data_IF_735504823562
#
_entry.id   IF_735504823562
#
_cell.length_a   1.000
_cell.length_b   1.000
_cell.length_c   1.000
_cell.angle_alpha   90.00
_cell.angle_beta   90.00
_cell.angle_gamma   90.00
#
_symmetry.space_group_name_H-M   'P 1'
#
loop_
_entity.id
_entity.type
_entity.pdbx_description
1 polymer ?
#
# COMPACT_ATOMS: atom_id res chain seq x y z
N UNK A 1 30.87 1.79 14.91
CA UNK A 1 29.59 0.69 14.42
C UNK A 1 28.33 1.73 15.07
N UNK A 2 28.50 2.48 13.59
CA UNK A 2 27.32 3.91 14.02
C UNK A 2 25.90 3.14 14.63
N UNK A 3 25.65 3.66 15.62
CA UNK A 3 24.13 2.93 16.28
C UNK A 3 22.91 2.97 15.04
N UNK A 4 22.51 1.87 14.30
CA UNK A 4 21.49 2.13 13.87
C UNK A 4 20.43 1.70 14.54
N UNK A 5 19.61 3.22 14.38
CA UNK A 5 18.53 2.82 15.54
C UNK A 5 17.25 1.58 15.10
N UNK A 6 16.99 0.84 16.74
CA UNK A 6 15.94 0.00 16.43
C UNK A 6 14.60 0.39 15.59
N UNK A 7 13.95 1.51 15.48
CA UNK A 7 13.13 1.65 14.88
C UNK A 7 12.95 1.63 13.26
N UNK A 8 14.02 1.77 12.64
CA UNK A 8 14.32 1.48 11.62
C UNK A 8 15.16 -0.30 11.21
N UNK A 9 15.48 -1.00 12.23
CA UNK A 9 15.37 -2.30 11.67
C UNK A 9 14.36 -3.38 10.88
N UNK A 10 14.58 -3.52 10.19
CA UNK A 10 13.58 -4.99 9.55
C UNK A 10 12.65 -5.28 10.18
N UNK A 11 11.24 -5.72 9.72
CA UNK A 11 9.82 -6.46 10.68
C UNK A 11 10.91 -8.05 11.25
N UNK A 12 10.85 -8.64 9.89
CA UNK A 12 11.56 -10.02 10.13
C UNK A 12 12.77 -9.90 10.92
N UNK A 13 13.83 -9.07 11.45
CA UNK A 13 14.76 -8.75 12.26
C UNK A 13 14.65 -8.70 13.37
N UNK A 14 13.11 -7.70 13.86
CA UNK A 14 13.40 -7.40 15.30
C UNK A 14 12.04 -8.80 15.88
N UNK A 15 11.24 -9.53 14.87
CA UNK A 15 10.74 -10.70 15.38
C UNK A 15 11.81 -11.71 15.83
N UNK A 16 12.76 -11.97 14.75
CA UNK A 16 13.47 -12.70 15.18
C UNK A 16 14.45 -12.58 16.55
N UNK A 17 14.91 -11.41 16.78
CA UNK A 17 15.76 -10.90 18.15
C UNK A 17 14.33 -11.06 19.02
N UNK A 18 13.34 -11.08 19.02
CA UNK A 18 12.28 -10.82 20.14
C UNK A 18 12.47 -12.40 20.19
N UNK A 19 12.31 -13.39 19.36
CA UNK A 19 12.26 -14.54 19.23
C UNK A 19 12.95 -15.33 19.67
N UNK A 20 14.10 -15.03 19.83
CA UNK A 20 15.65 -15.47 20.21
C UNK A 20 16.08 -14.73 21.94
N UNK A 21 15.02 -13.90 22.21
CA UNK A 21 14.70 -13.31 23.68
C UNK A 21 15.89 -12.50 23.54
N UNK A 22 16.61 -11.93 22.62
CA UNK A 22 17.88 -10.59 22.69
C UNK A 22 17.01 -9.34 23.18
N UNK A 23 15.49 -9.15 22.29
CA UNK A 23 14.92 -8.16 22.52
C UNK A 23 13.46 -8.54 23.20
N UNK A 24 12.85 -8.12 24.24
CA UNK A 24 11.15 -8.28 24.78
C UNK A 24 10.45 -7.30 23.69
N UNK A 25 9.39 -8.41 23.43
CA UNK A 25 7.79 -7.46 22.90
C UNK A 25 7.74 -6.17 23.50
N UNK A 26 7.62 -6.37 24.88
CA UNK A 26 7.04 -5.28 25.91
C UNK A 26 8.02 -4.21 25.56
N UNK A 27 9.21 -4.13 25.40
CA UNK A 27 10.72 -3.49 25.69
C UNK A 27 10.60 -2.79 24.21
N UNK A 28 10.10 -3.29 23.24
CA UNK A 28 9.76 -2.66 21.53
C UNK A 28 8.95 -1.80 21.75
N UNK A 29 7.99 -2.62 22.10
CA UNK A 29 6.30 -1.72 21.92
C UNK A 29 6.55 -0.62 23.26
N UNK A 30 7.16 -0.40 23.64
CA UNK A 30 7.28 0.30 24.88
C UNK A 30 8.05 1.93 24.05
N UNK A 31 9.20 1.18 23.52
CA UNK A 31 10.09 2.26 22.56
C UNK A 31 9.14 2.92 21.42
N UNK A 32 8.63 2.47 20.64
CA UNK A 32 7.58 2.73 19.41
C UNK A 32 6.85 3.52 20.31
N UNK A 33 5.79 3.10 21.04
CA UNK A 33 4.91 4.24 22.00
C UNK A 33 5.12 5.25 22.13
N UNK A 34 6.94 5.74 22.56
CA UNK A 34 7.35 6.75 23.10
C UNK A 34 8.07 7.56 21.99
N UNK A 35 8.11 6.86 20.95
CA UNK A 35 8.81 7.33 19.49
C UNK A 35 7.43 7.85 19.01
N UNK A 36 6.65 7.51 18.79
CA UNK A 36 5.13 7.65 18.18
C UNK A 36 4.30 9.45 19.10
N UNK A 37 4.63 8.92 20.56
CA UNK A 37 4.83 10.51 21.42
C UNK A 37 5.38 11.12 20.85
N UNK A 38 6.51 11.09 20.51
CA UNK A 38 7.91 12.34 20.44
C UNK A 38 7.83 12.66 19.07
N UNK A 39 8.05 12.31 17.76
CA UNK A 39 8.01 12.56 16.79
C UNK A 39 6.47 12.42 15.59
N UNK A 40 5.60 11.76 16.45
CA UNK A 40 4.34 11.64 15.54
C UNK A 40 3.61 12.81 15.56
N UNK A 41 3.37 13.75 16.47
CA UNK A 41 2.80 15.13 16.88
C UNK A 41 3.08 16.35 16.00
N UNK A 42 4.19 15.94 14.88
CA UNK A 42 4.44 16.95 13.73
C UNK A 42 3.96 16.13 12.14
N UNK A 43 4.29 14.91 12.32
CA UNK A 43 3.80 14.00 10.96
C UNK A 43 2.11 13.49 10.80
N UNK A 44 1.62 13.44 12.16
CA UNK A 44 0.04 13.45 12.28
C UNK A 44 -0.38 12.17 11.34
N UNK A 45 0.42 11.27 11.53
CA UNK A 45 0.25 9.58 10.82
C UNK A 45 -0.31 9.09 11.26
N UNK A 46 -0.58 8.97 12.40
CA UNK A 46 -1.57 8.20 13.81
C UNK A 46 -2.94 8.88 13.97
N UNK A 47 -4.24 8.04 13.32
CA UNK A 47 -5.69 8.83 14.14
C UNK A 47 -5.80 8.33 15.79
N UNK A 48 -5.21 6.96 16.00
CA UNK A 48 -5.82 6.27 16.94
C UNK A 48 -4.40 5.91 17.87
N UNK A 49 -4.01 5.85 18.65
CA UNK A 49 -3.04 5.15 19.25
C UNK A 49 -3.75 4.04 20.27
N UNK A 50 -3.08 2.81 20.40
CA UNK A 50 -3.52 1.97 21.13
C UNK A 50 -2.91 1.55 22.16
N UNK A 51 -2.06 1.84 23.17
CA UNK A 51 -0.69 2.05 23.75
C UNK A 51 -1.33 0.55 24.78
N UNK A 52 -2.45 0.83 25.69
CA UNK A 52 -2.97 -0.09 26.63
C UNK A 52 -2.63 -1.60 26.13
N UNK A 53 -3.47 -1.51 24.77
CA UNK A 53 -3.83 -2.59 24.14
C UNK A 53 -2.62 -3.64 23.12
N UNK A 54 -1.91 -2.46 23.14
CA UNK A 54 -0.47 -2.91 22.54
C UNK A 54 0.48 -3.42 23.54
N UNK A 55 0.78 -2.76 24.48
CA UNK A 55 1.50 -3.45 25.60
C UNK A 55 0.89 -4.51 26.19
N UNK A 56 -0.62 -4.60 25.75
CA UNK A 56 -0.90 -6.45 26.45
C UNK A 56 -0.90 -7.52 25.18
N UNK A 57 -0.75 -6.94 24.36
CA UNK A 57 -0.31 -7.72 23.05
C UNK A 57 1.33 -8.21 23.33
N UNK A 58 1.78 -7.01 23.64
CA UNK A 58 2.96 -7.30 23.91
C UNK A 58 3.65 -8.25 24.98
N UNK A 59 3.05 -7.98 26.31
CA UNK A 59 3.48 -8.77 27.20
C UNK A 59 2.54 -10.80 26.93
N UNK A 60 1.58 -10.55 25.97
CA UNK A 60 1.01 -12.00 25.65
C UNK A 60 2.15 -12.45 24.79
N UNK A 61 2.82 -12.07 23.70
CA UNK A 61 3.87 -12.63 22.79
C UNK A 61 4.89 -12.91 23.55
N UNK A 62 5.56 -12.00 25.06
CA UNK A 62 6.51 -12.47 25.41
C UNK A 62 5.93 -13.78 26.08
N UNK A 63 4.70 -14.03 27.23
CA UNK A 63 4.42 -15.18 27.81
C UNK A 63 4.53 -16.30 27.11
N UNK A 64 3.92 -16.37 25.60
CA UNK A 64 3.52 -17.44 24.88
C UNK A 64 4.91 -17.68 24.24
N UNK A 65 6.09 -16.86 24.03
CA UNK A 65 7.55 -17.14 23.84
C UNK A 65 8.12 -17.78 24.84
N UNK A 66 7.99 -17.51 25.94
CA UNK A 66 8.43 -18.52 27.31
C UNK A 66 8.04 -19.68 27.71
N UNK A 67 6.51 -19.84 27.07
CA UNK A 67 5.79 -21.34 27.24
C UNK A 67 6.61 -22.44 25.97
N UNK A 68 7.08 -21.27 24.69
CA UNK A 68 7.45 -22.42 23.67
C UNK A 68 6.22 -22.11 22.52
N UNK A 69 5.50 -21.44 22.54
CA UNK A 69 4.36 -21.20 21.70
C UNK A 69 5.24 -20.17 20.49
N UNK A 70 5.35 -20.57 19.33
CA UNK A 70 6.06 -19.70 18.10
C UNK A 70 4.95 -19.90 17.32
N UNK A 71 4.34 -18.36 17.23
CA UNK A 71 3.22 -17.90 16.25
C UNK A 71 3.70 -17.23 14.95
N UNK A 72 5.38 -17.47 14.76
CA UNK A 72 5.94 -16.94 13.17
C UNK A 72 6.60 -15.56 13.62
N UNK A 73 6.91 -15.20 12.43
CA UNK A 73 7.87 -13.79 12.30
C UNK A 73 7.10 -12.98 13.06
N UNK A 74 6.32 -12.48 12.75
CA UNK A 74 5.73 -11.14 13.67
C UNK A 74 5.33 -11.26 14.57
N UNK A 75 5.50 -12.46 15.59
CA UNK A 75 5.03 -12.74 17.02
C UNK A 75 6.57 -11.44 17.96
N UNK A 76 5.37 -10.49 18.81
CA UNK A 76 5.51 -8.99 19.47
C UNK A 76 6.42 -8.53 18.41
N UNK A 77 6.14 -8.23 17.24
CA UNK A 77 6.00 -7.58 16.31
C UNK A 77 5.33 -5.96 16.42
N UNK A 78 5.55 -4.51 16.95
CA UNK A 78 4.84 -3.54 16.51
C UNK A 78 4.30 -3.03 15.11
N UNK A 79 3.24 -3.09 14.58
CA UNK A 79 2.77 -3.12 13.53
C UNK A 79 1.13 -1.96 13.37
N UNK A 80 0.95 -1.19 12.43
CA UNK A 80 -0.20 -0.27 12.27
C UNK A 80 -1.03 -0.95 11.02
N UNK A 81 -2.66 -0.09 11.38
CA UNK A 81 -3.33 -0.57 10.01
C UNK A 81 -3.97 0.88 9.41
N UNK A 82 -4.51 0.58 8.49
CA UNK A 82 -5.15 2.27 7.70
C UNK A 82 -6.58 2.33 8.90
N UNK A 83 -6.84 3.18 9.01
CA UNK A 83 -8.26 3.58 9.64
C UNK A 83 -9.45 2.70 9.49
N UNK A 84 -9.83 2.39 8.20
CA UNK A 84 -10.55 2.18 7.70
C UNK A 84 -10.77 0.40 8.23
N UNK A 85 -9.66 -0.18 7.88
CA UNK A 85 -9.77 -1.66 8.91
C UNK A 85 -10.05 -1.56 10.27
N UNK A 86 -11.40 -2.26 10.37
CA UNK A 86 -12.38 -2.20 11.50
C UNK A 86 -11.49 -3.29 12.96
N UNK A 87 -11.43 -2.86 13.99
CA UNK A 87 -10.69 -2.88 15.26
C UNK A 87 -12.09 -2.84 16.32
N UNK A 88 -12.90 -3.95 16.55
CA UNK A 88 -13.80 -4.14 17.69
C UNK A 88 -13.53 -3.62 18.76
N UNK A 89 -14.17 -2.25 19.24
CA UNK A 89 -13.98 -1.63 20.14
C UNK A 89 -13.24 -0.37 19.69
N UNK A 90 -12.73 -0.61 19.40
CA UNK A 90 -11.66 0.62 19.00
C UNK A 90 -12.31 1.89 17.61
N UNK A 91 -11.84 3.15 18.00
CA UNK A 91 -12.37 4.32 16.95
C UNK A 91 -11.88 4.15 15.90
N UNK A 92 -12.51 4.02 15.20
CA UNK A 92 -12.30 3.84 13.09
C UNK A 92 -13.16 5.07 12.56
N UNK A 93 -13.13 5.79 11.94
CA UNK A 93 -13.52 7.12 10.73
C UNK A 93 -13.19 6.96 9.88
N UNK A 94 -12.56 6.24 9.34
CA UNK A 94 -12.94 5.88 7.63
C UNK A 94 -12.13 7.01 6.80
N UNK A 95 -11.18 8.57 7.79
CA UNK A 95 -10.66 9.53 7.08
C UNK A 95 -12.23 10.70 7.01
N UNK A 96 -13.70 10.34 7.30
CA UNK A 96 -14.68 10.86 7.25
C UNK A 96 -15.07 11.59 9.40
N UNK A 97 -15.24 12.90 8.69
CA UNK A 97 -15.26 13.73 10.00
C UNK A 97 -17.04 13.05 10.26
N UNK A 98 -18.10 12.49 9.71
CA UNK A 98 -19.07 11.92 9.47
C UNK A 98 -19.18 10.60 10.39
N UNK A 99 -17.94 10.06 10.54
CA UNK A 99 -17.77 8.72 11.24
C UNK A 99 -16.57 8.69 12.61
N UNK A 100 -16.56 10.10 12.98
CA UNK A 100 -15.31 10.32 14.02
C UNK A 100 -16.06 9.71 15.08
N UNK A 101 -16.85 9.36 16.16
CA UNK A 101 -17.25 8.97 17.20
C UNK A 101 -17.72 7.56 16.34
N UNK A 102 -17.35 6.89 14.86
CA UNK A 102 -17.43 5.38 14.94
C UNK A 102 -16.71 4.52 15.64
N UNK A 103 -17.03 3.29 16.36
CA UNK A 103 -16.47 2.49 16.86
C UNK A 103 -17.67 1.22 16.73
N UNK A 104 -16.75 0.41 15.59
CA UNK A 104 -17.30 -0.91 14.89
C UNK A 104 -17.00 -1.74 15.96
N UNK A 105 -18.47 -3.13 15.95
CA UNK A 105 -18.55 -4.04 16.97
C UNK A 105 -17.50 -5.22 16.41
N UNK A 106 -17.15 -5.62 15.13
CA UNK A 106 -16.58 -6.35 14.32
C UNK A 106 -15.19 -6.10 14.46
N UNK A 107 -14.15 -7.61 14.19
CA UNK A 107 -12.81 -7.00 14.20
C UNK A 107 -12.88 -7.25 12.55
N UNK A 108 -12.29 -6.80 11.79
CA UNK A 108 -11.41 -6.78 10.46
C UNK A 108 -10.93 -8.39 10.08
N UNK A 109 -10.97 -9.01 9.32
CA UNK A 109 -10.13 -10.29 9.17
C UNK A 109 -8.77 -10.26 8.65
N UNK A 110 -8.29 -9.03 8.58
CA UNK A 110 -6.95 -8.60 8.50
C UNK A 110 -6.27 -8.58 9.35
N UNK A 111 -6.70 -7.33 10.59
CA UNK A 111 -6.67 -7.39 11.78
C UNK A 111 -6.54 -8.65 12.48
N UNK A 112 -7.52 -9.57 12.76
CA UNK A 112 -7.68 -10.90 13.26
C UNK A 112 -6.53 -11.68 13.15
N UNK A 113 -6.07 -11.76 11.84
CA UNK A 113 -4.49 -12.89 11.10
C UNK A 113 -3.44 -11.89 12.02
N UNK A 114 -3.25 -10.92 11.71
CA UNK A 114 -2.29 -10.06 12.74
C UNK A 114 -2.32 -10.57 14.15
N UNK A 115 -3.24 -10.14 15.00
CA UNK A 115 -3.55 -10.86 16.23
C UNK A 115 -3.13 -12.68 16.49
N UNK A 116 -3.45 -13.40 16.41
CA UNK A 116 -3.50 -14.39 15.41
C UNK A 116 -1.81 -14.83 15.17
N UNK A 117 -1.24 -14.36 14.63
CA UNK A 117 -0.25 -14.42 14.71
C UNK A 117 1.04 -13.70 15.65
N UNK A 118 0.29 -13.04 16.56
CA UNK A 118 0.82 -12.08 17.88
C UNK A 118 1.19 -11.01 17.31
N UNK A 119 1.40 -10.47 16.18
CA UNK A 119 1.88 -9.18 15.90
C UNK A 119 1.21 -8.08 17.15
N UNK A 120 1.99 -7.05 17.68
CA UNK A 120 1.18 -6.02 18.17
C UNK A 120 1.13 -5.03 17.80
N UNK A 121 -0.54 -4.59 17.85
CA UNK A 121 -1.15 -3.34 16.96
C UNK A 121 -1.25 -1.93 17.70
N UNK A 122 -0.14 -1.21 17.03
CA UNK A 122 0.31 0.37 17.54
C UNK A 122 -1.09 1.24 17.58
N UNK A 123 -1.75 0.76 16.55
CA UNK A 123 -2.87 1.62 16.14
C UNK A 123 -3.69 1.88 15.09
N UNK A 124 -4.49 3.30 14.51
CA UNK A 124 -4.73 3.41 13.67
C UNK A 124 -4.49 4.55 12.77
N UNK A 125 -4.09 4.15 11.55
CA UNK A 125 -3.34 5.27 10.51
C UNK A 125 -4.51 6.23 9.97
N UNK A 126 -4.03 7.18 9.47
CA UNK A 126 -4.14 8.38 9.17
C UNK A 126 -4.60 8.28 7.49
N UNK A 127 -5.54 8.66 6.84
CA UNK A 127 -6.06 8.34 5.56
C UNK A 127 -6.84 9.76 4.70
N UNK A 128 -7.14 9.53 2.91
CA UNK A 128 -7.80 10.39 2.86
C UNK A 128 -9.04 10.49 3.39
N UNK A 129 -10.66 10.90 2.79
CA UNK A 129 -11.75 10.80 3.43
C UNK A 129 -12.57 9.41 2.54
N UNK A 130 -12.56 8.56 2.88
CA UNK A 130 -13.35 7.62 2.73
C UNK A 130 -12.32 6.99 1.37
N UNK A 131 -10.92 6.88 1.71
CA UNK A 131 -9.87 6.42 0.84
C UNK A 131 -9.84 7.19 -0.46
N UNK A 132 -10.40 7.97 -0.47
CA UNK A 132 -10.92 9.05 -2.07
C UNK A 132 -10.05 10.05 -1.63
N UNK A 133 -8.94 10.53 -3.34
CA UNK A 133 -8.10 11.63 -3.50
C UNK A 133 -7.26 12.25 -2.09
N UNK A 134 -8.25 12.92 -1.60
CA UNK A 134 -8.01 14.23 -0.48
C UNK A 134 -8.51 13.90 0.48
N UNK A 135 -7.41 14.46 1.91
CA UNK A 135 -8.12 14.10 2.90
C UNK A 135 -9.45 15.47 3.09
N UNK A 136 -10.06 15.12 4.12
CA UNK A 136 -11.57 16.13 4.60
C UNK A 136 -10.87 17.01 4.92
N UNK A 137 -11.45 18.68 4.57
CA UNK A 137 -11.02 19.96 4.98
C UNK A 137 -10.60 19.99 6.36
N UNK A 138 -11.59 19.24 7.52
CA UNK A 138 -11.84 19.71 8.66
C UNK A 138 -10.22 18.61 9.27
N UNK A 139 -9.98 17.71 8.33
CA UNK A 139 -8.59 16.75 8.89
C UNK A 139 -7.19 16.71 8.75
N UNK A 140 -5.97 17.13 9.48
CA UNK A 140 -5.05 17.30 9.44
C UNK A 140 -4.21 16.34 8.55
N UNK A 141 -3.76 16.32 7.41
CA UNK A 141 -3.38 15.67 6.51
C UNK A 141 -2.34 15.50 6.99
N UNK A 142 -1.51 14.30 6.88
CA UNK A 142 0.26 13.92 7.48
C UNK A 142 1.12 14.39 6.93
N UNK A 143 2.29 15.06 7.76
CA UNK A 143 3.32 15.34 6.44
C UNK A 143 3.88 14.60 6.04
N UNK A 144 4.47 14.45 4.92
CA UNK A 144 5.37 13.83 4.24
C UNK A 144 7.37 13.58 5.91
N UNK A 145 7.86 13.01 5.82
CA UNK A 145 8.50 12.87 6.52
C UNK A 145 9.87 13.09 6.05
N UNK A 146 10.35 13.28 4.24
CA UNK A 146 11.36 13.98 3.91
C UNK A 146 11.48 15.70 4.02
N UNK A 147 9.95 15.75 4.00
CA UNK A 147 10.01 17.35 4.16
C UNK A 147 8.22 17.62 3.71
N UNK A 148 8.15 18.58 4.34
CA UNK A 148 6.49 19.50 4.64
C UNK A 148 6.25 19.51 3.01
N UNK A 149 6.54 20.46 2.14
CA UNK A 149 6.47 20.68 0.91
C UNK A 149 6.41 19.12 -0.53
N UNK A 150 6.57 18.10 0.17
CA UNK A 150 6.37 16.80 -0.64
C UNK A 150 4.92 16.05 -0.32
N UNK A 151 4.47 15.55 -0.91
CA UNK A 151 3.37 14.89 -1.01
C UNK A 151 3.33 13.46 0.13
N UNK A 152 2.51 13.12 0.70
CA UNK A 152 2.74 12.38 1.65
C UNK A 152 2.31 11.13 0.97
N UNK A 153 1.61 11.36 0.14
CA UNK A 153 0.31 10.17 -1.01
C UNK A 153 -0.33 9.79 -0.52
N UNK A 154 -1.61 9.34 -1.33
CA UNK A 154 -3.05 9.01 -1.05
C UNK A 154 -3.37 7.96 -1.58
N UNK A 155 -4.66 7.17 -1.06
CA UNK A 155 -5.43 7.78 0.44
C UNK A 155 -4.34 6.92 1.27
N UNK A 156 -3.31 5.87 1.43
CA UNK A 156 -2.92 5.03 2.80
C UNK A 156 -1.69 5.78 3.17
N UNK A 157 -1.97 7.83 3.35
CA UNK A 157 -0.84 8.46 3.79
C UNK A 157 -0.30 8.54 5.03
N UNK A 158 -1.07 8.22 6.39
CA UNK A 158 -0.36 7.59 7.03
C UNK A 158 0.46 6.42 7.59
N UNK A 159 -0.38 5.44 6.52
CA UNK A 159 0.72 3.79 6.53
C UNK A 159 2.10 4.41 6.11
N UNK A 160 2.02 5.15 4.90
CA UNK A 160 3.62 5.55 4.16
C UNK A 160 4.23 6.43 5.17
N UNK A 161 3.91 7.34 5.91
CA UNK A 161 4.88 8.42 6.65
C UNK A 161 4.69 7.64 8.03
N UNK A 162 4.04 6.80 8.78
CA UNK A 162 4.43 6.05 9.95
C UNK A 162 5.47 4.79 9.58
N UNK A 163 5.70 4.13 8.54
CA UNK A 163 6.42 3.36 7.91
C UNK A 163 7.91 3.80 7.84
N UNK A 164 7.98 4.88 7.19
CA UNK A 164 9.16 5.53 6.74
C UNK A 164 9.79 6.57 7.30
N UNK A 165 8.63 7.24 8.68
CA UNK A 165 8.98 7.88 10.03
C UNK A 165 10.00 6.36 10.78
N UNK A 166 9.40 5.21 10.72
CA UNK A 166 10.39 4.27 12.10
C UNK A 166 9.56 4.42 13.24
N UNK A 167 7.92 4.85 12.99
CA UNK A 167 6.58 4.78 14.25
C UNK A 167 5.91 3.24 14.18
N UNK A 168 6.15 2.36 12.84
CA UNK A 168 5.81 0.76 13.21
C UNK A 168 7.27 0.42 12.01
N UNK A 169 6.97 -1.07 12.17
CA UNK A 169 7.44 -1.98 11.57
C UNK A 169 7.31 -2.56 10.39
N UNK A 170 5.68 -2.00 10.39
CA UNK A 170 5.19 -2.11 8.73
C UNK A 170 3.56 -1.96 9.22
N UNK A 171 2.79 -1.79 8.24
CA UNK A 171 1.46 -0.97 8.20
C UNK A 171 0.60 -1.82 6.99
N UNK A 172 -0.59 -1.80 7.10
CA UNK A 172 -1.52 -2.45 6.33
C UNK A 172 -1.96 -0.85 5.22
N UNK A 173 -2.29 -1.17 4.37
CA UNK A 173 -3.23 0.08 3.40
C UNK A 173 -4.13 -0.48 2.55
N UNK A 174 -4.80 0.32 1.98
CA UNK A 174 -5.59 -0.22 0.94
C UNK A 174 -5.24 0.71 -0.61
N UNK A 175 -5.76 -0.36 -1.43
CA UNK A 175 -5.55 0.40 -3.16
C UNK A 175 -6.46 0.04 -3.79
N UNK A 176 -7.00 0.85 -4.37
CA UNK A 176 -8.20 1.18 -5.63
C UNK A 176 -7.79 1.68 -6.81
N UNK A 177 -6.62 2.82 -6.50
CA UNK A 177 -6.25 3.50 -7.73
C UNK A 177 -4.69 3.67 -7.60
N UNK A 178 -4.06 3.15 -7.22
CA UNK A 178 -2.57 3.67 -6.10
C UNK A 178 -2.36 3.73 -4.96
N UNK A 179 -3.39 3.57 -3.68
CA UNK A 179 -3.51 3.72 -2.70
C UNK A 179 -2.68 3.63 -2.07
N UNK A 180 -2.01 2.11 -1.64
CA UNK A 180 -0.72 1.42 -1.65
C UNK A 180 0.40 2.64 -1.90
N UNK A 181 0.95 1.74 -3.51
CA UNK A 181 1.86 1.85 -4.41
C UNK A 181 2.58 3.83 -4.00
N UNK A 182 1.06 4.94 -4.14
CA UNK A 182 1.25 6.36 -3.84
C UNK A 182 1.91 7.08 -2.43
N UNK A 183 1.52 6.13 -1.72
CA UNK A 183 2.39 6.66 -0.40
C UNK A 183 3.54 5.89 -0.21
N UNK A 184 3.46 4.51 -0.79
CA UNK A 184 4.71 3.99 -0.88
C UNK A 184 5.91 4.35 -1.49
N UNK A 185 5.49 4.81 -2.56
CA UNK A 185 6.65 5.89 -3.64
C UNK A 185 6.75 7.28 -3.11
N UNK A 186 5.75 7.66 -2.53
CA UNK A 186 6.00 9.33 -1.71
C UNK A 186 7.00 9.77 -0.21
N UNK A 187 6.72 7.97 0.24
CA UNK A 187 7.69 7.97 1.72
C UNK A 187 8.69 7.20 1.56
N UNK A 188 8.97 6.52 0.09
CA UNK A 188 10.73 5.85 -0.16
C UNK A 188 10.42 4.54 0.67
N UNK A 189 9.00 3.97 0.54
CA UNK A 189 9.23 2.47 1.15
C UNK A 189 8.42 1.52 0.46
N UNK A 190 8.37 0.29 0.67
CA UNK A 190 8.23 -0.68 -0.19
C UNK A 190 6.70 -1.16 0.23
N UNK A 191 5.55 -1.11 -1.04
CA UNK A 191 4.60 -1.07 -0.59
C UNK A 191 4.08 -2.71 -1.86
N UNK A 192 2.88 -3.35 -1.07
CA UNK A 192 2.92 -4.81 -1.88
C UNK A 192 1.23 -4.45 -2.19
N UNK A 193 0.80 -4.31 -3.31
CA UNK A 193 -0.08 -4.64 -3.70
C UNK A 193 -0.97 -5.86 -4.18
N UNK A 194 -1.70 -6.98 -3.58
CA UNK A 194 -1.91 -8.04 -3.88
C UNK A 194 -2.70 -8.41 -4.61
N UNK A 195 -2.97 -9.43 -5.69
CA UNK A 195 -3.87 -9.79 -6.58
C UNK A 195 -5.34 -9.22 -6.21
N UNK A 196 -6.31 -9.33 -7.00
CA UNK A 196 -7.49 -8.85 -5.99
C UNK A 196 -8.19 -10.45 -5.58
N UNK A 197 -8.13 -10.31 -4.66
CA UNK A 197 -8.93 -11.31 -4.02
C UNK A 197 -8.19 -12.48 -3.33
N UNK A 198 -6.64 -12.30 -3.04
CA UNK A 198 -5.52 -12.34 -2.50
C UNK A 198 -5.95 -12.55 -0.87
N UNK A 199 -6.56 -10.74 -0.31
CA UNK A 199 -6.46 -10.80 0.97
C UNK A 199 -7.97 -10.22 1.03
N UNK A 200 -8.92 -10.72 2.46
CA UNK A 200 -10.15 -10.65 2.19
C UNK A 200 -10.81 -9.18 2.50
N UNK A 201 -11.66 -8.55 2.18
CA UNK A 201 -11.75 -7.32 2.25
C UNK A 201 -12.58 -7.33 3.68
N UNK A 202 -13.57 -8.54 4.19
CA UNK A 202 -14.01 -8.08 5.19
C UNK A 202 -13.82 -7.43 6.85
N UNK A 203 -14.42 -6.71 7.17
CA UNK A 203 -14.60 -5.45 8.12
C UNK A 203 -13.45 -4.47 7.21
N UNK A 204 -13.53 -3.75 5.81
CA UNK A 204 -12.87 -3.25 5.83
C UNK A 204 -14.04 -2.01 5.09
N UNK A 205 -14.01 -0.79 5.38
CA UNK A 205 -14.43 0.35 4.62
C UNK A 205 -14.55 0.54 3.23
N UNK A 206 -15.41 -0.15 2.32
CA UNK A 206 -14.84 0.04 1.04
C UNK A 206 -15.06 1.71 0.20
N UNK A 207 -14.27 1.73 -0.78
CA UNK A 207 -14.53 2.56 -1.79
C UNK A 207 -14.81 1.95 -2.97
N UNK A 208 -14.53 1.25 -3.70
CA UNK A 208 -15.22 0.54 -4.69
C UNK A 208 -14.53 -0.74 -4.09
N UNK A 209 -16.00 -1.69 -4.17
CA UNK A 209 -15.55 -3.11 -3.95
C UNK A 209 -14.86 -4.33 -4.76
N UNK A 210 -15.30 -3.82 -5.85
CA UNK A 210 -14.51 -4.72 -7.32
C UNK A 210 -12.65 -4.18 -7.36
N UNK A 211 -12.83 -3.25 -6.85
CA UNK A 211 -11.18 -2.50 -7.14
C UNK A 211 -10.38 -2.50 -5.99
N UNK A 212 -10.74 -2.53 -4.48
CA UNK A 212 -10.22 -2.55 -4.07
C UNK A 212 -9.26 -3.66 -3.01
N UNK A 213 -8.09 -3.64 -2.77
CA UNK A 213 -7.38 -4.05 -1.96
C UNK A 213 -6.61 -4.06 -0.73
N UNK A 214 -6.24 -4.96 -0.33
CA UNK A 214 -5.55 -5.06 1.14
C UNK A 214 -4.50 -5.24 1.21
N UNK A 215 -3.42 -4.30 1.76
CA UNK A 215 -1.38 -4.78 1.32
C UNK A 215 -1.05 -4.40 2.11
N UNK A 216 0.53 -4.81 2.53
CA UNK A 216 1.44 -4.30 3.38
C UNK A 216 2.26 -3.30 2.35
N UNK A 217 1.99 -2.36 3.91
CA UNK A 217 3.58 -1.06 3.24
C UNK A 217 4.93 -1.53 4.35
N UNK A 218 5.97 -1.98 3.98
CA UNK A 218 6.98 -2.08 4.84
C UNK A 218 8.54 -1.74 4.11
N UNK A 219 9.28 -1.68 4.95
CA UNK A 219 10.76 -1.03 4.41
C UNK A 219 11.52 -1.88 3.65
N UNK A 220 10.77 -3.14 3.81
CA UNK A 220 11.82 -3.97 2.54
C UNK A 220 10.72 -4.92 1.70
N UNK A 221 10.91 -5.93 0.84
CA UNK A 221 10.50 -6.79 0.04
C UNK A 221 10.17 -7.94 1.05
N UNK A 222 10.99 -8.28 1.67
CA UNK A 222 10.88 -9.73 3.03
C UNK A 222 10.10 -9.20 3.35
N UNK A 223 9.87 -8.14 4.45
CA UNK A 223 9.19 -7.63 5.29
C UNK A 223 7.43 -7.34 4.47
N UNK A 224 7.42 -7.17 3.19
CA UNK A 224 6.28 -6.69 2.71
C UNK A 224 5.97 -8.05 2.42
N UNK A 225 6.65 -9.74 2.06
CA UNK A 225 6.28 -10.50 1.59
C UNK A 225 5.72 -11.40 2.98
N UNK A 226 6.02 -11.02 4.26
CA UNK A 226 5.89 -11.82 5.61
C UNK A 226 4.51 -11.10 6.03
N UNK A 227 4.18 -10.05 5.88
CA UNK A 227 3.02 -9.24 6.51
C UNK A 227 2.02 -10.06 5.29
N UNK A 228 1.85 -9.89 4.05
CA UNK A 228 1.34 -10.51 2.54
C UNK A 228 0.81 -11.82 3.06
N UNK A 229 1.90 -13.24 3.70
CA UNK A 229 1.72 -14.36 4.28
C UNK A 229 0.93 -14.23 5.67
N UNK A 230 0.87 -13.33 6.44
CA UNK A 230 0.01 -13.06 7.79
C UNK A 230 -1.59 -13.10 7.23
N UNK A 231 -1.72 -12.14 6.14
CA UNK A 231 -2.87 -11.50 5.90
C UNK A 231 -3.97 -12.40 4.75
N UNK A 232 -3.04 -12.83 4.03
CA UNK A 232 -3.42 -13.12 2.52
C UNK A 232 -4.55 -14.30 3.37
N UNK A 233 -4.78 -14.90 2.07
CA UNK A 233 -5.77 -16.43 2.31
C UNK A 233 -7.40 -16.43 2.36
N UNK A 234 -8.39 -17.18 2.19
CA UNK A 234 -9.95 -17.55 1.98
C UNK A 234 -10.61 -17.03 3.50
N UNK A 235 -11.38 -16.49 3.07
CA UNK A 235 -12.20 -16.28 4.42
C UNK A 235 -13.59 -16.00 4.02
N UNK A 236 -14.46 -16.86 5.10
CA UNK A 236 -15.84 -17.25 4.91
C UNK A 236 -16.57 -16.20 5.15
N UNK A 237 -16.00 -14.96 5.54
CA UNK A 237 -16.99 -13.96 5.86
C UNK A 237 -16.67 -12.56 4.82
N UNK A 238 -15.79 -13.04 3.28
CA UNK A 238 -15.61 -12.71 2.56
C UNK A 238 -15.44 -13.58 0.81
N UNK A 239 -16.76 -14.19 0.50
CA UNK A 239 -16.86 -14.91 -0.64
C UNK A 239 -15.85 -14.45 -1.80
N UNK A 240 -15.29 -13.40 -1.79
CA UNK A 240 -14.85 -13.01 -3.20
C UNK A 240 -13.15 -13.05 -2.91
N UNK A 241 -12.65 -13.58 -1.45
CA UNK A 241 -11.19 -13.52 -1.06
C UNK A 241 -11.14 -15.49 -1.42
N UNK A 242 -10.22 -15.93 -2.76
CA UNK A 242 -10.27 -16.53 -3.59
C UNK A 242 -9.56 -17.78 -2.49
N UNK A 243 -10.19 -18.72 -2.78
CA UNK A 243 -9.80 -20.28 -1.95
C UNK A 243 -8.48 -20.75 -2.46
N UNK A 244 -7.23 -20.20 -2.82
CA UNK A 244 -6.11 -20.51 -3.14
C UNK A 244 -5.46 -20.51 -1.81
N UNK A 245 -4.11 -21.66 -1.64
CA UNK A 245 -3.54 -21.70 -0.75
C UNK A 245 -2.67 -20.33 -1.05
N UNK A 246 -2.03 -19.97 -0.09
CA UNK A 246 -1.33 -19.11 0.08
C UNK A 246 0.03 -19.17 0.01
N UNK A 247 1.21 -19.08 -0.89
CA UNK A 247 2.23 -19.88 -0.52
C UNK A 247 3.66 -19.26 0.61
N UNK A 248 4.27 -19.68 0.79
CA UNK A 248 5.44 -19.06 1.19
C UNK A 248 6.35 -17.99 0.30
N UNK A 249 5.59 -16.86 0.66
CA UNK A 249 6.27 -15.66 0.08
C UNK A 249 8.10 -15.15 -0.08
N UNK A 250 8.42 -15.81 1.09
CA UNK A 250 9.61 -15.98 1.56
C UNK A 250 10.74 -17.29 0.93
N UNK A 251 9.94 -18.49 0.98
CA UNK A 251 10.44 -19.57 0.59
C UNK A 251 11.38 -19.37 -0.80
N UNK A 252 11.43 -18.88 -1.65
CA UNK A 252 11.94 -18.71 -3.25
C UNK A 252 12.68 -17.19 -3.06
N UNK A 253 12.61 -16.18 -1.87
CA UNK A 253 13.28 -14.69 -2.55
C UNK A 253 14.83 -14.63 -2.88
N UNK A 254 15.52 -15.57 -2.34
CA UNK A 254 16.79 -15.65 -2.56
C UNK A 254 17.73 -16.32 -4.01
N UNK A 255 16.51 -16.67 -4.52
CA UNK A 255 16.83 -17.47 -6.34
C UNK A 255 17.29 -16.57 -7.31
N UNK A 256 17.20 -14.84 -6.69
CA UNK A 256 17.92 -13.80 -7.73
C UNK A 256 17.07 -13.74 -9.14
N UNK A 257 17.37 -13.16 -9.86
CA UNK A 257 16.98 -13.37 -11.57
C UNK A 257 17.43 -13.39 -12.30
N UNK A 258 18.24 -14.35 -12.62
CA UNK A 258 18.96 -15.42 -13.52
C UNK A 258 18.17 -15.61 -14.36
N UNK A 259 17.93 -15.03 -15.78
CA UNK A 259 16.41 -15.83 -16.63
C UNK A 259 15.39 -15.57 -16.68
N UNK A 260 14.61 -14.49 -15.22
CA UNK A 260 13.70 -14.16 -15.18
C UNK A 260 13.19 -13.33 -16.54
N UNK A 261 12.18 -13.34 -17.17
CA UNK A 261 11.68 -12.03 -18.48
C UNK A 261 11.02 -11.23 -17.62
N UNK A 262 11.61 -10.10 -17.78
CA UNK A 262 10.91 -8.82 -17.63
C UNK A 262 10.57 -7.87 -18.57
N UNK A 263 8.88 -7.70 -19.08
CA UNK A 263 8.58 -6.88 -20.18
C UNK A 263 8.67 -5.38 -19.31
N UNK A 264 9.36 -4.95 -20.63
CA UNK A 264 9.60 -3.11 -20.56
C UNK A 264 8.92 -3.15 -22.31
N UNK A 265 8.32 -1.68 -21.76
CA UNK A 265 7.48 -0.94 -23.03
C UNK A 265 8.12 0.37 -22.76
N UNK A 266 8.75 0.73 -24.03
CA UNK A 266 9.84 1.75 -23.14
C UNK A 266 8.95 3.08 -23.47
N UNK A 267 7.85 3.41 -24.83
CA UNK A 267 7.39 4.57 -24.56
C UNK A 267 6.18 4.59 -23.35
N UNK A 268 5.65 3.51 -23.30
CA UNK A 268 4.65 3.45 -21.60
C UNK A 268 5.06 3.99 -20.56
N UNK A 269 6.12 3.38 -20.55
CA UNK A 269 7.32 3.12 -19.14
C UNK A 269 8.17 4.58 -18.87
N UNK A 270 9.31 4.43 -20.17
CA UNK A 270 10.21 5.29 -19.97
C UNK A 270 10.12 6.85 -20.59
N UNK A 271 9.68 6.61 -21.67
CA UNK A 271 9.41 8.31 -22.39
C UNK A 271 8.08 8.56 -22.10
N UNK A 272 7.08 8.89 -21.38
CA UNK A 272 6.13 9.19 -20.88
C UNK A 272 5.92 9.61 -19.48
N UNK A 273 7.37 10.15 -18.57
CA UNK A 273 7.21 10.37 -17.57
C UNK A 273 8.60 11.42 -17.87
N UNK A 274 8.39 12.23 -16.79
CA UNK A 274 9.80 13.33 -16.49
C UNK A 274 11.18 12.71 -16.15
N UNK A 275 11.70 13.66 -16.31
CA UNK A 275 13.22 13.54 -17.15
C UNK A 275 13.87 12.37 -15.88
N UNK A 276 13.74 13.19 -14.46
CA UNK A 276 14.40 12.03 -13.24
C UNK A 276 13.59 11.10 -12.74
N UNK A 277 12.28 11.00 -13.47
CA UNK A 277 11.41 9.57 -13.23
C UNK A 277 12.35 8.49 -14.20
N UNK A 278 12.76 9.08 -15.10
CA UNK A 278 12.84 8.56 -16.41
C UNK A 278 14.59 8.12 -15.82
N UNK A 279 15.99 9.13 -15.73
CA UNK A 279 16.63 8.68 -15.47
C UNK A 279 16.96 7.41 -14.10
N UNK A 280 15.49 7.03 -13.22
CA UNK A 280 15.38 6.23 -11.98
C UNK A 280 15.42 4.95 -12.99
N UNK A 281 14.19 4.95 -13.70
CA UNK A 281 13.79 3.87 -14.53
C UNK A 281 14.76 2.82 -15.07
N UNK A 282 15.90 3.69 -16.18
CA UNK A 282 16.85 3.76 -16.88
C UNK A 282 17.68 2.94 -16.45
N UNK A 283 18.65 3.08 -15.19
CA UNK A 283 19.46 2.85 -14.19
C UNK A 283 18.31 1.17 -13.33
N UNK A 284 17.31 1.41 -12.88
CA UNK A 284 16.59 0.36 -12.54
C UNK A 284 16.83 -1.07 -13.97
N UNK A 285 16.42 -0.31 -14.93
CA UNK A 285 16.51 -1.55 -15.85
C UNK A 285 18.07 -1.86 -16.22
N UNK A 286 18.96 -0.81 -15.85
CA UNK A 286 20.16 -1.83 -16.47
C UNK A 286 21.05 -2.63 -15.29
N UNK A 287 20.19 -2.28 -13.63
CA UNK A 287 20.55 -3.16 -12.33
C UNK A 287 19.81 -4.51 -12.47
N UNK A 288 19.09 -4.78 -13.06
CA UNK A 288 18.15 -5.45 -13.13
C UNK A 288 18.44 -6.54 -14.26
N UNK A 289 19.14 -5.97 -15.71
CA UNK A 289 20.11 -6.74 -16.59
C UNK A 289 21.70 -7.47 -15.71
N UNK A 290 21.80 -6.52 -15.22
CA UNK A 290 23.44 -7.06 -14.22
C UNK A 290 22.75 -8.14 -13.34
N UNK A 291 21.65 -8.16 -12.81
CA UNK A 291 21.34 -9.37 -11.90
C UNK A 291 20.88 -10.68 -12.45
N UNK A 292 21.14 -10.49 -13.85
CA UNK A 292 21.05 -11.29 -15.09
C UNK A 292 19.32 -11.60 -15.48
N UNK A 293 18.18 -10.78 -15.08
CA UNK A 293 17.06 -10.59 -15.90
C UNK A 293 17.31 -10.46 -17.31
N UNK A 294 16.21 -11.10 -18.10
CA UNK A 294 16.06 -10.97 -19.14
C UNK A 294 15.25 -9.61 -19.72
N UNK A 295 15.35 -8.92 -20.25
CA UNK A 295 14.57 -7.27 -20.53
C UNK A 295 14.30 -7.55 -21.90
N UNK A 296 12.85 -8.00 -21.82
CA UNK A 296 12.02 -8.21 -23.14
C UNK A 296 10.88 -6.76 -23.40
N UNK A 297 11.71 -6.08 -24.71
CA UNK A 297 10.89 -4.86 -25.22
C UNK A 297 9.34 -5.67 -25.40
N UNK A 298 8.14 -4.91 -24.73
CA UNK A 298 6.85 -5.45 -25.01
C UNK A 298 5.97 -4.49 -25.57
N UNK A 299 4.85 -4.59 -26.30
CA UNK A 299 4.05 -3.67 -26.50
C UNK A 299 2.54 -3.43 -25.01
N UNK A 300 2.75 -2.61 -24.04
CA UNK A 300 1.61 -2.85 -22.92
C UNK A 300 0.45 -2.45 -23.78
N UNK A 301 -0.90 -2.82 -23.43
CA UNK A 301 -2.61 -2.39 -23.86
C UNK A 301 -2.10 -0.28 -23.22
N UNK A 302 -2.79 -0.20 -24.33
CA UNK A 302 -3.25 1.67 -24.33
C UNK A 302 -4.12 1.54 -22.94
N UNK A 303 -3.87 2.19 -21.93
CA UNK A 303 -4.11 2.29 -20.78
C UNK A 303 -4.75 3.82 -20.46
N UNK A 304 -4.73 4.54 -21.60
CA UNK A 304 -5.64 5.94 -21.89
C UNK A 304 -7.12 5.63 -21.33
N UNK A 305 -7.92 4.65 -21.87
CA UNK A 305 -9.11 4.63 -21.95
C UNK A 305 -9.29 4.24 -20.40
N UNK A 306 -9.02 3.30 -19.95
CA UNK A 306 -8.51 2.37 -18.45
C UNK A 306 -8.56 3.27 -17.43
N UNK A 307 -7.35 4.34 -17.40
CA UNK A 307 -7.92 5.82 -16.85
C UNK A 307 -8.84 6.82 -16.75
N UNK A 308 -9.76 6.88 -17.71
CA UNK A 308 -10.58 7.70 -17.88
C UNK A 308 -12.10 6.44 -17.54
N UNK A 309 -11.62 5.48 -17.75
CA UNK A 309 -13.05 4.76 -16.97
C UNK A 309 -12.67 4.60 -15.43
N UNK A 310 -11.74 4.78 -15.03
CA UNK A 310 -11.51 4.06 -13.75
C UNK A 310 -12.71 5.35 -12.58
N UNK A 311 -12.60 6.26 -12.83
CA UNK A 311 -13.60 7.34 -12.17
C UNK A 311 -14.95 7.25 -12.29
N UNK A 312 -15.39 6.95 -12.83
CA UNK A 312 -17.23 6.36 -13.23
C UNK A 312 -16.86 5.20 -12.70
N UNK A 313 -16.31 4.31 -12.82
CA UNK A 313 -16.52 2.79 -12.40
C UNK A 313 -16.29 3.00 -10.97
N UNK A 314 -15.44 3.50 -10.46
CA UNK A 314 -15.14 3.61 -8.78
C UNK A 314 -16.33 4.65 -8.18
N UNK A 315 -16.73 5.55 -8.85
CA UNK A 315 -17.75 6.28 -8.34
C UNK A 315 -19.35 5.85 -7.65
N UNK A 316 -19.52 4.90 -9.33
CA UNK A 316 -20.85 4.01 -9.24
C UNK A 316 -20.66 3.13 -7.24
N UNK A 317 -19.85 2.91 -7.50
CA UNK A 317 -19.24 1.62 -6.56
C UNK A 317 -19.59 2.25 -5.14
N UNK A 318 -18.51 3.52 -5.63
CA UNK A 318 -18.82 4.49 -4.07
C UNK A 318 -20.17 4.48 -3.68
N UNK A 319 -20.71 5.55 -4.57
CA UNK A 319 -22.23 5.56 -4.49
C UNK A 319 -23.03 4.98 -3.78
N UNK A 320 -22.49 3.67 -3.76
CA UNK A 320 -23.28 1.82 -3.09
C UNK A 320 -22.93 2.62 -1.76
N UNK A 321 -21.60 2.05 -1.59
CA UNK A 321 -21.06 2.10 0.06
C UNK A 321 -21.18 3.54 0.70
N UNK A 322 -21.62 4.53 0.08
CA UNK A 322 -22.34 5.99 0.56
C UNK A 322 -23.88 6.00 1.03
N UNK A 323 -24.82 5.04 0.26
CA UNK A 323 -26.20 5.45 0.11
C UNK A 323 -26.83 5.36 1.21
N UNK A 324 -26.45 4.62 2.46
CA UNK A 324 -27.30 5.27 3.75
C UNK A 324 -27.22 6.76 4.60
N UNK A 325 -26.20 7.33 3.49
CA UNK A 325 -26.06 9.06 3.98
C UNK A 325 -25.52 10.17 3.28
N UNK A 326 -25.56 9.55 2.22
CA UNK A 326 -25.37 10.57 0.87
C UNK A 326 -26.61 10.13 -0.16
N UNK A 327 -27.26 11.57 -0.54
CA UNK A 327 -27.32 12.44 -0.45
C UNK A 327 -27.46 13.39 0.59
N UNK A 328 -28.50 12.79 1.49
CA UNK A 328 -29.09 13.57 2.75
C UNK A 328 -27.84 13.91 3.60
N UNK A 329 -26.64 13.66 3.77
CA UNK A 329 -25.65 14.29 4.55
C UNK A 329 -24.84 14.97 3.78
N UNK A 330 -25.41 15.13 2.58
CA UNK A 330 -23.99 15.78 1.49
C UNK A 330 -23.06 16.61 2.10
N UNK A 331 -23.77 17.80 3.16
CA UNK A 331 -22.76 18.92 3.70
C UNK A 331 -21.85 18.61 4.96
N UNK A 332 -21.86 16.86 4.87
CA UNK A 332 -20.77 16.14 5.82
C UNK A 332 -19.67 15.99 5.12
N UNK A 333 -19.79 15.91 3.93
CA UNK A 333 -18.44 15.49 2.90
C UNK A 333 -17.86 16.70 2.75
N UNK A 334 -16.31 16.03 2.28
CA UNK A 334 -15.43 16.68 1.56
C UNK A 334 -15.69 17.16 -0.02
N UNK A 335 -15.24 18.04 -1.06
CA UNK A 335 -15.67 18.16 -1.86
C UNK A 335 -15.38 17.11 -3.04
N UNK A 336 -14.12 16.76 -2.90
CA UNK A 336 -13.62 15.51 -3.40
C UNK A 336 -14.80 14.41 -3.42
N UNK A 337 -14.93 13.51 -2.27
CA UNK A 337 -15.37 12.20 -2.50
C UNK A 337 -16.91 12.63 -2.55
N UNK A 338 -18.07 13.45 -2.42
CA UNK A 338 -18.88 14.29 -3.00
C UNK A 338 -19.05 14.23 -3.87
N UNK A 339 -17.87 14.62 -4.81
CA UNK A 339 -18.12 15.04 -6.13
C UNK A 339 -18.16 13.45 -7.03
N UNK A 340 -16.92 12.68 -6.44
CA UNK A 340 -16.74 11.05 -7.21
C UNK A 340 -18.21 10.77 -6.80
N UNK A 341 -18.69 10.63 -5.31
CA UNK A 341 -20.55 9.73 -5.44
C UNK A 341 -21.37 10.41 -6.28
N UNK A 342 -21.13 11.72 -6.38
CA UNK A 342 -22.40 12.87 -7.73
C UNK A 342 -21.96 12.05 -9.10
N UNK A 343 -20.62 11.88 -9.37
CA UNK A 343 -20.34 11.33 -11.15
C UNK A 343 -20.83 10.37 -10.72
N UNK A 344 -20.86 9.08 -9.90
CA UNK A 344 -21.38 7.99 -9.90
C UNK A 344 -22.84 7.91 -9.63
N UNK A 345 -23.43 8.46 -9.12
CA UNK A 345 -24.94 8.46 -9.14
C UNK A 345 -25.67 8.79 -10.62
N UNK A 346 -24.67 9.60 -11.59
CA UNK A 346 -24.80 10.41 -12.49
C UNK A 346 -25.34 9.13 -13.46
N UNK A 347 -24.26 7.98 -13.88
CA UNK A 347 -23.95 7.33 -14.33
C UNK A 347 -25.35 6.44 -14.94
N UNK A 348 -25.58 6.34 -16.13
CA UNK A 348 -26.42 5.30 -17.23
C UNK A 348 -26.16 3.65 -16.90
N UNK A 349 -27.07 2.94 -16.75
CA UNK A 349 -26.58 1.41 -16.54
C UNK A 349 -25.89 1.47 -17.94
N UNK A 350 -26.21 1.87 -19.20
CA UNK A 350 -25.49 1.27 -20.36
C UNK A 350 -24.23 2.00 -20.29
N UNK A 351 -24.14 2.82 -19.95
CA UNK A 351 -22.45 3.38 -19.84
C UNK A 351 -22.03 2.99 -19.08
N UNK A 352 -22.31 2.79 -17.86
CA UNK A 352 -21.58 1.51 -17.23
C UNK A 352 -21.10 0.00 -17.47
N UNK A 353 -22.14 -0.70 -18.18
CA UNK A 353 -22.22 -1.95 -18.21
C UNK A 353 -21.10 -1.71 -19.96
N UNK A 354 -21.02 -0.53 -20.24
CA UNK A 354 -19.79 -0.24 -21.79
C UNK A 354 -18.69 -0.44 -21.01
N UNK A 355 -18.28 0.23 -19.78
CA UNK A 355 -16.96 0.46 -18.99
C UNK A 355 -16.64 -1.07 -18.65
N UNK A 356 -17.38 -1.77 -18.03
CA UNK A 356 -17.44 -3.56 -17.31
C UNK A 356 -16.73 -3.97 -18.59
N UNK A 357 -17.41 -3.77 -19.31
CA UNK A 357 -17.30 -4.72 -21.00
C UNK A 357 -15.66 -4.22 -21.32
N UNK A 358 -15.08 -2.94 -21.41
CA UNK A 358 -13.89 -2.46 -21.56
C UNK A 358 -12.59 -3.07 -20.35
N UNK A 359 -13.65 -2.95 -19.24
CA UNK A 359 -12.58 -3.38 -18.32
C UNK A 359 -12.00 -5.15 -18.32
N UNK A 360 -13.20 -6.08 -18.67
CA UNK A 360 -13.03 -7.43 -18.71
C UNK A 360 -11.98 -7.23 -20.35
N UNK A 361 -12.04 -6.75 -21.10
CA UNK A 361 -11.23 -6.71 -22.27
C UNK A 361 -9.79 -5.87 -21.94
N UNK A 362 -9.81 -5.42 -21.28
CA UNK A 362 -8.92 -4.64 -21.28
C UNK A 362 -7.78 -5.82 -20.14
N UNK A 363 -8.27 -6.27 -19.06
CA UNK A 363 -7.83 -7.43 -18.08
C UNK A 363 -7.35 -8.89 -18.83
N UNK A 364 -7.84 -9.26 -19.61
CA UNK A 364 -7.85 -10.47 -20.96
C UNK A 364 -6.20 -10.06 -21.60
N UNK A 365 -6.33 -8.88 -21.69
CA UNK A 365 -5.14 -8.08 -23.14
C UNK A 365 -4.09 -8.47 -22.03
N UNK A 366 -3.91 -8.14 -20.63
CA UNK A 366 -2.76 -8.26 -19.63
C UNK A 366 -2.78 -9.28 -19.00
N UNK A 367 -4.07 -10.05 -18.69
CA UNK A 367 -3.53 -11.46 -18.74
C UNK A 367 -2.47 -12.20 -19.88
N UNK A 368 -2.92 -12.48 -21.10
CA UNK A 368 -2.43 -12.68 -22.56
C UNK A 368 -0.53 -12.08 -22.88
N UNK A 369 -0.66 -10.95 -22.00
CA UNK A 369 0.70 -10.12 -22.11
C UNK A 369 1.15 -10.61 -20.87
N UNK A 370 1.01 -10.96 -19.75
CA UNK A 370 1.67 -11.41 -18.72
C UNK A 370 1.90 -13.43 -18.56
N UNK A 371 1.20 -13.97 -19.87
CA UNK A 371 1.81 -15.30 -20.10
C UNK A 371 3.04 -15.34 -20.90
N UNK A 372 3.64 -14.16 -21.85
CA UNK A 372 4.99 -14.00 -22.00
C UNK A 372 5.85 -13.75 -21.50
N UNK A 373 5.44 -13.57 -20.45
CA UNK A 373 6.79 -12.68 -19.48
C UNK A 373 6.80 -13.24 -18.31
N UNK A 374 7.67 -13.55 -17.22
CA UNK A 374 7.09 -13.76 -15.44
C UNK A 374 6.58 -12.16 -14.98
N UNK A 375 7.52 -11.04 -15.37
CA UNK A 375 6.78 -9.92 -14.72
C UNK A 375 7.21 -8.25 -15.80
N UNK A 376 6.18 -7.50 -15.34
CA UNK A 376 6.39 -6.65 -15.79
C UNK A 376 7.09 -5.32 -15.32
N UNK A 377 7.35 -3.90 -15.92
CA UNK A 377 8.32 -2.88 -14.87
C UNK A 377 7.74 -2.01 -15.22
N UNK A 378 7.40 -0.89 -14.16
CA UNK A 378 6.94 0.38 -14.59
C UNK A 378 7.31 1.61 -13.84
N UNK A 379 6.82 2.62 -13.83
CA UNK A 379 7.25 3.64 -12.92
C UNK A 379 5.79 3.04 -12.22
N UNK A 380 5.65 4.01 -11.19
CA UNK A 380 4.39 4.49 -10.02
C UNK A 380 3.65 5.55 -10.48
N UNK A 381 4.41 6.53 -10.83
CA UNK A 381 3.77 7.85 -11.62
C UNK A 381 4.81 8.64 -12.65
N UNK A 382 3.45 9.12 -13.32
CA UNK A 382 4.87 10.14 -14.30
C UNK A 382 5.63 11.22 -13.51
N UNK A 383 6.00 11.47 -12.54
CA UNK A 383 6.30 12.62 -12.09
C UNK A 383 6.93 11.92 -10.75
N UNK A 384 8.58 12.37 -10.66
CA UNK A 384 9.29 12.51 -9.54
C UNK A 384 8.75 13.42 -8.45
N UNK A 385 8.52 12.95 -7.33
CA UNK A 385 8.59 13.47 -5.99
C UNK A 385 7.21 14.30 -6.09
N UNK A 386 6.66 14.03 -6.12
CA UNK A 386 5.13 15.31 -6.67
C UNK A 386 5.22 16.37 -4.82
N UNK A 387 5.21 17.82 -5.18
CA UNK A 387 4.98 18.47 -3.94
C UNK A 387 3.29 18.15 -3.84
N UNK A 388 3.00 19.06 -2.49
CA UNK A 388 1.59 19.21 -2.08
C UNK A 388 0.89 20.05 -2.90
N UNK A 389 2.06 21.72 -3.36
CA UNK A 389 1.32 22.53 -4.54
C UNK A 389 1.19 21.91 -5.77
N UNK A 390 1.80 20.57 -6.02
CA UNK A 390 1.53 20.20 -7.31
C UNK A 390 -0.04 19.73 -7.24
N UNK A 391 0.08 18.48 -6.33
CA UNK A 391 -0.93 17.92 -6.28
C UNK A 391 -2.63 18.81 -5.69
N UNK A 392 -2.25 19.90 -5.35
CA UNK A 392 -3.31 20.38 -5.41
C UNK A 392 -3.87 20.88 -6.63
N UNK A 393 -3.57 20.43 -7.98
CA UNK A 393 -4.47 20.53 -9.02
C UNK A 393 -4.97 19.40 -9.31
N UNK A 394 -4.46 17.96 -8.61
CA UNK A 394 -5.07 16.85 -9.23
C UNK A 394 -6.13 16.38 -9.76
N UNK A 395 -7.38 17.23 -8.89
CA UNK A 395 -8.93 16.97 -9.36
C UNK A 395 -9.29 18.51 -10.84
N UNK A 396 -8.30 19.05 -11.44
CA UNK A 396 -8.31 19.99 -11.91
C UNK A 396 -7.43 20.21 -13.62
N UNK A 397 -6.69 19.52 -13.29
CA UNK A 397 -5.38 19.19 -14.18
C UNK A 397 -5.57 17.79 -15.16
N UNK A 398 -6.25 17.61 -15.98
CA UNK A 398 -6.07 16.26 -16.83
C UNK A 398 -4.98 15.67 -16.77
N UNK A 399 -3.73 16.34 -17.08
CA UNK A 399 -2.79 15.60 -17.73
C UNK A 399 -1.87 15.22 -16.46
N UNK A 400 -2.23 16.13 -15.21
CA UNK A 400 -1.98 15.47 -13.73
C UNK A 400 -2.89 14.50 -13.55
N UNK A 401 -3.86 14.44 -13.63
CA UNK A 401 -4.65 13.09 -13.20
C UNK A 401 -4.43 11.41 -13.80
N UNK A 402 -4.33 11.90 -15.35
CA UNK A 402 -3.88 10.97 -15.92
C UNK A 402 -2.32 10.37 -15.61
N UNK A 403 -1.29 11.18 -15.49
CA UNK A 403 0.12 11.07 -15.01
C UNK A 403 0.31 10.22 -13.78
N UNK A 404 -0.74 11.04 -12.65
CA UNK A 404 -0.89 9.74 -11.44
C UNK A 404 -1.20 8.64 -12.06
N UNK A 405 -2.94 8.47 -12.34
CA UNK A 405 -3.22 7.18 -12.55
C UNK A 405 -2.69 6.29 -13.76
N UNK A 406 -1.50 6.37 -14.69
CA UNK A 406 -1.25 6.16 -16.04
C UNK A 406 -1.00 4.58 -15.50
N UNK A 407 -0.20 4.56 -14.31
CA UNK A 407 0.62 3.34 -14.07
C UNK A 407 0.13 2.50 -12.58
N UNK A 408 -0.99 2.64 -12.05
CA UNK A 408 -1.62 2.39 -11.00
C UNK A 408 -2.57 1.45 -11.42
N UNK A 409 -3.88 2.47 -11.66
CA UNK A 409 -4.95 1.93 -12.28
C UNK A 409 -5.26 1.03 -12.79
N UNK A 410 -4.26 0.69 -13.81
CA UNK A 410 -4.89 -0.43 -15.03
C UNK A 410 -4.59 -2.29 -13.78
N UNK A 411 -3.77 -1.35 -13.03
CA UNK A 411 -3.74 -3.23 -12.16
C UNK A 411 -4.60 -3.00 -11.20
N UNK A 412 -5.49 -2.05 -10.78
CA UNK A 412 -6.55 -2.37 -9.98
C UNK A 412 -7.74 -3.06 -10.82
N UNK A 413 -7.91 -2.09 -12.00
CA UNK A 413 -8.66 -2.21 -13.19
C UNK A 413 -9.03 -4.21 -13.88
N UNK A 414 -7.50 -4.68 -13.65
CA UNK A 414 -7.17 -5.53 -13.76
C UNK A 414 -6.99 -6.85 -12.91
N UNK A 415 -6.78 -6.13 -11.70
CA UNK A 415 -6.91 -7.35 -10.45
C UNK A 415 -5.39 -7.69 -10.18
N UNK A 416 -4.71 -7.59 -11.04
CA UNK A 416 -2.98 -7.77 -11.13
C UNK A 416 -2.14 -7.24 -9.76
N UNK A 417 -1.46 -8.20 -9.14
CA UNK A 417 -0.47 -7.82 -8.05
C UNK A 417 0.76 -7.16 -8.38
N UNK A 418 0.61 -6.23 -7.67
CA UNK A 418 2.06 -4.87 -7.49
C UNK A 418 3.18 -5.66 -6.29
N UNK A 419 4.52 -5.16 -6.40
CA UNK A 419 5.16 -4.36 -5.92
C UNK A 419 5.99 -3.24 -6.09
N UNK A 420 5.94 -2.13 -5.40
CA UNK A 420 6.29 -0.70 -5.55
C UNK A 420 7.86 -1.07 -4.71
N UNK A 421 9.02 -0.36 -5.22
CA UNK A 421 10.49 0.10 -4.23
C UNK A 421 10.59 1.40 -4.82
N UNK A 422 11.50 2.03 -3.92
CA UNK A 422 12.11 2.85 -3.94
C UNK A 422 13.47 2.57 -4.53
N UNK A 423 13.63 3.89 -5.49
CA UNK A 423 14.55 3.15 -6.64
C UNK A 423 15.68 4.73 -6.86
N UNK A 424 15.80 5.92 -6.00
CA UNK A 424 16.33 7.35 -5.89
C UNK A 424 15.20 8.29 -5.27
N UNK A 425 15.86 9.57 -5.65
CA UNK A 425 15.66 10.66 -4.63
C UNK A 425 15.78 12.02 -6.08
N UNK A 426 15.10 12.79 -6.08
CA UNK A 426 14.59 14.09 -6.81
C UNK A 426 15.41 14.67 -6.19
N UNK A 427 16.13 15.66 -7.33
CA UNK A 427 16.60 16.76 -7.02
C UNK A 427 15.79 17.59 -5.37
N UNK A 428 15.03 17.50 -5.46
CA UNK A 428 14.18 18.27 -4.32
C UNK A 428 13.87 17.64 -3.36
N UNK A 429 14.86 16.29 -3.23
CA UNK A 429 15.04 15.57 -1.48
C UNK A 429 14.14 14.27 -1.47
N UNK A 430 13.05 14.31 -2.55
CA UNK A 430 11.82 13.34 -2.50
C UNK A 430 11.83 11.63 -2.83
N UNK A 431 11.42 10.56 -2.29
CA UNK A 431 12.01 9.78 -2.93
C UNK A 431 11.29 9.37 -4.38
N UNK A 432 12.08 8.51 -4.89
CA UNK A 432 11.31 8.10 -6.40
C UNK A 432 11.87 6.35 -6.05
N UNK A 433 10.39 6.08 -6.86
CA UNK A 433 9.83 4.27 -6.84
C UNK A 433 9.27 4.07 -8.24
N UNK A 434 9.55 2.87 -8.14
CA UNK A 434 9.29 2.29 -9.24
C UNK A 434 8.38 0.84 -8.83
N UNK A 435 7.59 -0.36 -9.81
CA UNK A 435 7.05 -0.81 -9.58
C UNK A 435 7.12 -2.19 -10.46
N UNK A 436 6.82 -3.37 -9.81
CA UNK A 436 6.84 -4.97 -11.01
C UNK A 436 5.49 -5.14 -10.21
N UNK A 437 5.33 -5.77 -11.89
CA UNK A 437 4.00 -6.16 -12.11
C UNK A 437 4.00 -7.77 -12.16
N UNK A 438 2.91 -8.49 -11.66
CA UNK A 438 2.90 -10.40 -11.87
C UNK A 438 1.79 -10.51 -12.36
N UNK A 439 2.07 -11.47 -12.97
CA UNK A 439 0.67 -12.45 -13.34
C UNK A 439 -0.15 -12.61 -11.51
N UNK A 440 -1.42 -13.09 -12.06
CA UNK A 440 -2.53 -13.25 -11.00
C UNK A 440 -1.99 -14.63 -9.96
N UNK A 441 -2.18 -13.74 -8.99
CA UNK A 441 -1.50 -14.98 -7.70
C UNK A 441 0.01 -15.34 -7.65
N UNK A 442 0.39 -14.78 -8.08
CA UNK A 442 2.55 -14.98 -8.52
C UNK A 442 3.01 -13.76 -7.32
N UNK A 443 2.68 -13.02 -6.01
CA UNK A 443 3.12 -12.49 -5.17
C UNK A 443 4.55 -13.07 -5.10
N UNK A 444 5.02 -14.25 -5.06
CA UNK A 444 5.75 -14.43 -4.41
C UNK A 444 7.00 -14.02 -5.64
N UNK A 445 6.95 -14.00 -7.11
CA UNK A 445 7.84 -13.22 -7.93
C UNK A 445 8.20 -12.26 -7.44
N UNK A 446 7.01 -11.36 -7.46
CA UNK A 446 6.95 -10.10 -6.98
C UNK A 446 8.21 -9.62 -5.70
N UNK A 447 8.02 -10.54 -4.43
CA UNK A 447 8.87 -10.88 -3.51
C UNK A 447 10.19 -11.01 -4.05
N UNK A 448 10.42 -11.98 -4.27
CA UNK A 448 11.89 -12.51 -5.11
C UNK A 448 12.86 -11.40 -5.65
N UNK A 449 11.63 -10.63 -6.78
CA UNK A 449 12.23 -9.49 -7.42
C UNK A 449 12.97 -8.49 -6.66
N UNK A 450 11.89 -8.07 -5.51
CA UNK A 450 12.24 -6.72 -5.07
C UNK A 450 13.57 -7.22 -3.98
N UNK A 451 13.26 -8.67 -3.37
CA UNK A 451 14.40 -9.16 -2.75
C UNK A 451 15.86 -8.79 -3.50
N UNK A 452 15.78 -9.56 -4.54
CA UNK A 452 17.20 -8.70 -5.44
C UNK A 452 17.64 -7.75 -5.73
N UNK A 453 16.85 -6.71 -6.09
CA UNK A 453 16.96 -5.42 -6.49
C UNK A 453 17.38 -4.74 -5.12
N UNK A 454 16.98 -4.97 -4.09
CA UNK A 454 17.24 -4.72 -2.56
C UNK A 454 18.44 -5.53 -2.08
N UNK A 455 18.82 -6.32 -2.55
CA UNK A 455 20.50 -6.92 -2.08
C UNK A 455 21.47 -5.79 -2.49
N UNK A 456 21.20 -5.18 -4.17
CA UNK A 456 22.82 -4.44 -4.52
C UNK A 456 22.13 -3.05 -4.28
N UNK A 457 20.81 -2.73 -4.41
CA UNK A 457 20.59 -1.12 -3.93
C UNK A 457 20.56 -1.06 -2.33
N UNK A 458 20.55 0.20 -1.97
CA UNK A 458 20.59 0.98 -0.47
C UNK A 458 19.36 1.78 -0.15
N UNK A 459 18.77 1.94 -1.28
CA UNK A 459 17.65 2.99 -1.40
C UNK A 459 16.19 2.82 -0.50
N UNK A 460 16.00 1.25 -0.37
CA UNK A 460 15.20 0.78 0.95
C UNK A 460 15.42 1.32 2.39
N UNK A 461 16.87 1.45 2.58
CA UNK A 461 17.70 1.73 3.96
C UNK A 461 17.65 3.51 3.82
N UNK A 462 17.58 4.17 3.37
CA UNK A 462 17.69 5.63 3.56
C UNK A 462 16.50 5.87 4.17
N UNK A 463 16.41 6.80 5.28
CA UNK A 463 15.79 7.21 6.15
C UNK A 463 15.41 8.81 6.28
N UNK A 464 14.10 9.56 6.94
CA UNK A 464 14.27 10.59 6.92
C UNK A 464 15.09 11.15 7.91
N UNK A 465 15.71 12.40 8.09
CA UNK A 465 16.42 12.94 9.34
C UNK A 465 14.78 13.15 10.11
N UNK A 466 14.57 12.67 11.42
CA UNK A 466 13.56 12.93 12.52
C UNK A 466 14.41 12.69 13.74
#
# INVERSE_FOLDING_TARGET
MTDHPLHFDGLIEVGRRIQSRELSAVEVTRTMLERIDSVDTTLNSFVTVMADSALEQAAQADRDLAAGIHKGPLQGVPVAVKDLLWTAGTRTTHGMPLHRDHVPRETASVVTRLDQAGAVLLGKLQQTEGAFADHHPDITPPTNPWGEALWSGASSSGSGVATAAGLCFGSLGTDTGGSIRFPSAANGVTGLKPSWGRVSRHGAFELAASMDHIGPIARSAADAGALLGVIAGADERDPTAVPLAVPDYLAGMTRGLKGVRIGLDPRWAIEAVDTETRGVLEQVVSTLGQLGAVIEEIDFPDTQQAVFDWAPLCGVETAVAHAETFPSQREAYGPGLAGLIDLGRAQSAMDHQQRLLRRAEFKGRVDRLLASVDLLIAPVTAYAAPSMAFMEKFGEDEALFSGMLRYTCPFDLSGHPTITLPAGFSQQGGPIAFQFIAPMFDEAMLVRAGWAFQQVTDWHRRHPEL
#
